data_IF_311134624586
#
_entry.id   IF_311134624586
#
_cell.length_a   1.000
_cell.length_b   1.000
_cell.length_c   1.000
_cell.angle_alpha   90.00
_cell.angle_beta   90.00
_cell.angle_gamma   90.00
#
_symmetry.space_group_name_H-M   'P 1'
#
loop_
_entity.id
_entity.type
_entity.pdbx_description
1 polymer ?
#
# COMPACT_ATOMS: atom_id res chain seq x y z
N UNK A 1 -68.61 62.93 -63.78
CA UNK A 1 -68.07 63.98 -64.78
C UNK A 1 -66.43 63.69 -64.57
N UNK A 2 -65.57 62.88 -65.25
CA UNK A 2 -65.46 63.16 -66.61
C UNK A 2 -63.87 62.75 -66.91
N UNK A 3 -63.43 61.29 -67.14
CA UNK A 3 -62.70 61.42 -68.44
C UNK A 3 -61.36 61.91 -68.39
N UNK A 4 -60.42 60.82 -68.33
CA UNK A 4 -59.26 60.43 -68.77
C UNK A 4 -58.69 61.47 -70.33
N UNK A 5 -57.83 61.65 -70.93
CA UNK A 5 -57.03 60.61 -71.12
C UNK A 5 -55.64 60.48 -71.48
N UNK A 6 -54.88 59.11 -71.63
CA UNK A 6 -53.36 58.63 -72.39
C UNK A 6 -52.24 59.21 -72.84
N UNK A 7 -50.77 58.72 -72.40
CA UNK A 7 -50.16 57.95 -73.15
C UNK A 7 -48.98 59.19 -73.92
N UNK A 8 -48.13 58.83 -74.37
CA UNK A 8 -47.38 57.40 -74.96
C UNK A 8 -45.97 56.85 -73.95
N UNK A 9 -45.73 55.61 -73.59
CA UNK A 9 -45.13 54.67 -74.53
C UNK A 9 -43.93 55.61 -75.98
N UNK A 10 -43.12 54.80 -75.34
CA UNK A 10 -41.79 54.38 -76.17
C UNK A 10 -40.53 53.28 -75.09
N UNK A 11 -40.26 52.04 -75.81
CA UNK A 11 -39.60 51.50 -76.02
C UNK A 11 -38.27 50.99 -75.99
N UNK A 12 -37.78 49.23 -75.78
CA UNK A 12 -36.69 49.25 -76.37
C UNK A 12 -35.71 49.36 -74.93
N UNK A 13 -35.35 48.39 -74.18
CA UNK A 13 -34.79 46.93 -75.03
C UNK A 13 -33.95 45.70 -73.99
N UNK A 14 -34.03 44.68 -74.65
CA UNK A 14 -33.48 43.21 -73.97
C UNK A 14 -32.09 43.25 -73.67
N UNK A 15 -31.79 42.61 -72.35
CA UNK A 15 -30.77 41.94 -72.08
C UNK A 15 -30.71 40.91 -70.94
N UNK A 16 -30.55 39.76 -70.89
CA UNK A 16 -30.44 38.56 -70.57
C UNK A 16 -29.14 38.51 -69.91
N UNK A 17 -29.40 37.76 -68.51
CA UNK A 17 -27.92 37.63 -67.94
C UNK A 17 -28.26 37.01 -66.70
N UNK A 18 -28.61 35.54 -66.32
CA UNK A 18 -27.87 34.53 -65.40
C UNK A 18 -28.50 34.61 -64.32
N UNK A 19 -28.82 33.53 -63.93
CA UNK A 19 -28.84 32.70 -62.90
C UNK A 19 -27.32 32.57 -62.46
N UNK A 20 -27.37 32.91 -61.31
CA UNK A 20 -25.80 32.08 -60.30
C UNK A 20 -26.26 31.33 -59.36
N UNK A 21 -26.22 30.32 -59.27
CA UNK A 21 -27.03 29.10 -58.21
C UNK A 21 -25.33 29.39 -57.57
N UNK A 22 -25.51 30.09 -56.44
CA UNK A 22 -24.13 29.89 -55.77
C UNK A 22 -24.29 28.33 -54.87
N UNK A 23 -23.25 27.63 -54.50
CA UNK A 23 -22.87 26.55 -54.42
C UNK A 23 -22.92 26.80 -52.64
N UNK A 24 -23.28 26.08 -51.85
CA UNK A 24 -23.32 26.50 -50.32
C UNK A 24 -21.38 25.87 -50.62
N UNK A 25 -20.54 26.79 -50.10
CA UNK A 25 -19.05 26.16 -49.83
C UNK A 25 -18.78 25.50 -48.78
N UNK A 26 -18.23 24.54 -48.98
CA UNK A 26 -17.91 23.43 -48.02
C UNK A 26 -17.05 23.99 -46.76
N UNK A 27 -18.06 24.05 -45.37
CA UNK A 27 -17.13 24.98 -44.17
C UNK A 27 -17.33 24.21 -43.05
N UNK A 28 -17.31 22.77 -43.66
CA UNK A 28 -18.15 22.37 -42.33
C UNK A 28 -17.00 20.58 -41.87
N UNK A 29 -15.64 20.50 -43.13
CA UNK A 29 -15.13 19.74 -42.59
C UNK A 29 -13.74 19.77 -41.85
N UNK A 30 -13.32 20.85 -41.81
CA UNK A 30 -12.45 21.22 -40.85
C UNK A 30 -12.35 21.99 -39.53
N UNK A 31 -13.32 21.73 -39.12
CA UNK A 31 -13.51 22.15 -37.47
C UNK A 31 -14.04 20.83 -37.38
N UNK A 32 -14.21 19.46 -37.36
CA UNK A 32 -14.26 18.34 -37.47
C UNK A 32 -12.81 17.43 -37.16
N UNK A 33 -12.12 17.82 -37.79
CA UNK A 33 -10.62 17.15 -37.90
C UNK A 33 -9.40 17.36 -36.88
N UNK A 34 -10.02 19.14 -36.54
CA UNK A 34 -9.26 19.84 -35.62
C UNK A 34 -9.35 19.50 -33.88
N UNK A 35 -10.55 19.02 -34.01
CA UNK A 35 -11.49 18.53 -32.72
C UNK A 35 -10.69 16.81 -32.44
N UNK A 36 -10.39 16.26 -33.55
CA UNK A 36 -10.26 14.60 -33.49
C UNK A 36 -8.59 14.65 -33.18
N UNK A 37 -7.87 15.55 -34.08
CA UNK A 37 -7.02 15.63 -33.47
C UNK A 37 -6.33 15.98 -31.85
N UNK A 38 -7.16 16.72 -31.11
CA UNK A 38 -7.54 17.62 -30.03
C UNK A 38 -7.59 16.13 -28.75
N UNK A 39 -8.92 15.47 -29.37
CA UNK A 39 -9.56 14.15 -28.39
C UNK A 39 -8.38 13.47 -28.76
N UNK A 40 -7.66 13.30 -29.58
CA UNK A 40 -6.53 12.11 -29.66
C UNK A 40 -5.31 12.31 -28.93
N UNK A 41 -5.02 13.60 -28.65
CA UNK A 41 -3.92 13.98 -28.06
C UNK A 41 -3.92 13.81 -26.64
N UNK A 42 -5.42 14.46 -25.98
CA UNK A 42 -5.77 14.20 -24.93
C UNK A 42 -5.67 12.99 -24.60
N UNK A 43 -6.32 12.02 -25.25
CA UNK A 43 -6.39 10.18 -25.05
C UNK A 43 -5.33 9.85 -24.98
N UNK A 44 -4.22 9.95 -25.84
CA UNK A 44 -2.60 9.71 -25.92
C UNK A 44 -2.04 10.03 -24.55
N UNK A 45 -2.13 11.50 -24.01
CA UNK A 45 -1.52 12.27 -22.72
C UNK A 45 -2.25 11.72 -21.56
N UNK A 46 -3.36 11.40 -21.18
CA UNK A 46 -4.22 10.18 -20.30
C UNK A 46 -3.73 9.08 -20.15
N UNK A 47 -3.08 8.65 -21.30
CA UNK A 47 -2.94 7.28 -21.78
C UNK A 47 -1.38 7.03 -20.63
N UNK A 48 -0.69 7.97 -20.90
CA UNK A 48 0.70 7.80 -20.68
C UNK A 48 1.10 7.90 -19.58
N UNK A 49 -0.04 9.13 -19.02
CA UNK A 49 0.42 9.45 -17.80
C UNK A 49 -0.38 8.53 -17.12
N UNK A 50 -1.26 8.07 -17.06
CA UNK A 50 -1.64 6.56 -16.29
C UNK A 50 -0.79 5.64 -16.36
N UNK A 51 -0.24 4.94 -17.40
CA UNK A 51 0.85 4.32 -17.72
C UNK A 51 1.53 4.37 -16.63
N UNK A 52 2.14 5.89 -16.97
CA UNK A 52 3.41 6.09 -15.60
C UNK A 52 3.03 6.00 -14.36
N UNK A 53 2.41 6.65 -14.20
CA UNK A 53 1.48 6.13 -12.68
C UNK A 53 1.26 5.16 -12.21
N UNK A 54 0.73 4.13 -12.92
CA UNK A 54 0.64 2.73 -12.84
C UNK A 54 1.71 2.21 -12.23
N UNK A 55 2.64 2.40 -13.32
CA UNK A 55 4.14 1.66 -13.22
C UNK A 55 4.99 1.98 -12.38
N UNK A 56 4.76 2.84 -12.02
CA UNK A 56 5.92 3.57 -11.06
C UNK A 56 5.08 3.45 -9.44
N UNK A 57 4.13 3.44 -9.36
CA UNK A 57 2.99 2.96 -8.05
C UNK A 57 3.37 1.24 -7.92
N UNK A 58 3.30 0.43 -9.27
CA UNK A 58 3.32 -0.80 -9.00
C UNK A 58 4.56 -1.82 -8.60
N UNK A 59 5.52 -0.37 -9.01
CA UNK A 59 7.57 -0.96 -9.14
C UNK A 59 7.23 -0.41 -7.41
N UNK A 60 7.47 0.24 -7.02
CA UNK A 60 7.41 0.51 -5.36
C UNK A 60 6.90 -0.41 -4.52
N UNK A 61 5.52 -0.69 -4.95
CA UNK A 61 4.23 -1.36 -4.30
C UNK A 61 5.06 -2.83 -3.87
N UNK A 62 5.51 -3.42 -5.48
CA UNK A 62 5.99 -4.98 -5.22
C UNK A 62 7.21 -5.13 -5.04
N UNK A 63 8.46 -3.87 -5.25
CA UNK A 63 9.45 -3.81 -4.28
C UNK A 63 9.47 -3.66 -3.01
N UNK A 64 8.65 -3.08 -2.20
CA UNK A 64 8.73 -2.86 -0.86
C UNK A 64 7.83 -3.88 -0.33
N UNK A 65 6.64 -4.67 -1.20
CA UNK A 65 6.25 -6.06 -0.46
C UNK A 65 7.22 -7.04 -0.99
N UNK A 66 8.09 -7.35 -1.21
CA UNK A 66 9.59 -8.19 -1.83
C UNK A 66 9.94 -7.68 -0.52
N UNK A 67 11.08 -6.83 -0.22
CA UNK A 67 11.65 -6.37 0.42
C UNK A 67 11.51 -7.20 2.41
N UNK A 68 9.92 -6.37 2.67
CA UNK A 68 9.39 -6.86 3.58
C UNK A 68 9.03 -9.15 3.57
N UNK A 69 8.56 -9.40 2.89
CA UNK A 69 8.68 -10.70 2.33
C UNK A 69 9.89 -11.73 3.07
N UNK A 70 11.27 -11.43 2.00
CA UNK A 70 12.60 -11.30 2.13
C UNK A 70 13.06 -11.54 3.75
N UNK A 71 12.68 -10.39 4.17
CA UNK A 71 13.28 -10.10 5.76
C UNK A 71 12.45 -10.55 6.49
N UNK A 72 11.21 -11.12 6.65
CA UNK A 72 10.35 -11.94 7.12
C UNK A 72 10.80 -13.24 6.88
N UNK A 73 10.35 -14.08 5.75
CA UNK A 73 11.42 -15.47 5.77
C UNK A 73 13.13 -15.62 6.24
N UNK A 74 13.79 -14.73 6.36
CA UNK A 74 15.03 -14.77 6.40
C UNK A 74 15.20 -14.54 7.89
N UNK A 75 14.60 -13.81 8.80
CA UNK A 75 14.13 -13.84 9.93
C UNK A 75 13.84 -14.67 10.62
N UNK A 76 12.64 -15.27 10.14
CA UNK A 76 12.03 -16.60 10.53
C UNK A 76 13.04 -18.10 10.12
N UNK A 77 13.73 -18.22 9.22
CA UNK A 77 14.82 -19.06 9.01
C UNK A 77 16.09 -18.66 9.84
N UNK A 78 16.46 -17.74 10.28
CA UNK A 78 17.34 -17.66 11.31
C UNK A 78 16.81 -17.92 12.84
N UNK A 79 15.27 -17.71 13.23
CA UNK A 79 15.26 -18.09 14.01
C UNK A 79 15.00 -19.28 14.63
N UNK A 80 14.34 -20.17 13.97
CA UNK A 80 14.17 -21.76 13.39
C UNK A 80 15.51 -22.35 13.90
N UNK A 81 16.55 -21.96 13.17
CA UNK A 81 18.02 -22.55 13.59
C UNK A 81 18.15 -22.15 14.75
N UNK A 82 18.02 -21.21 15.18
CA UNK A 82 18.51 -21.06 16.82
C UNK A 82 17.69 -21.26 17.63
N UNK A 83 16.91 -22.37 17.34
CA UNK A 83 15.50 -22.88 18.54
C UNK A 83 14.99 -22.01 19.38
N UNK A 84 14.75 -20.41 18.60
CA UNK A 84 13.69 -19.89 19.34
C UNK A 84 12.03 -19.43 19.07
N UNK A 85 11.60 -19.77 20.26
CA UNK A 85 10.10 -19.27 20.21
C UNK A 85 9.64 -17.92 19.90
N UNK A 86 9.38 -17.54 18.60
CA UNK A 86 8.91 -16.33 18.01
C UNK A 86 7.48 -16.23 17.78
N UNK A 87 6.91 -15.25 17.49
CA UNK A 87 5.58 -14.94 16.83
C UNK A 87 5.20 -13.71 15.94
N UNK A 88 4.53 -13.44 14.87
CA UNK A 88 4.06 -12.02 14.79
C UNK A 88 3.58 -11.38 15.71
N UNK A 89 3.77 -9.98 15.98
CA UNK A 89 3.04 -9.30 16.52
C UNK A 89 2.71 -7.86 16.11
N UNK A 90 1.50 -7.30 16.12
CA UNK A 90 0.97 -6.18 15.95
C UNK A 90 0.79 -5.42 14.48
N UNK A 91 1.19 -5.01 13.32
CA UNK A 91 0.95 -4.82 12.15
C UNK A 91 1.23 -5.94 11.41
N UNK A 92 2.51 -6.47 11.49
CA UNK A 92 2.59 -7.96 11.19
C UNK A 92 1.15 -9.19 11.58
N UNK A 93 1.15 -9.16 12.60
CA UNK A 93 0.01 -9.83 13.21
C UNK A 93 -1.52 -9.75 12.58
N UNK A 94 -1.89 -8.06 12.45
CA UNK A 94 -2.81 -7.91 12.07
C UNK A 94 -2.91 -8.06 10.35
N UNK A 95 -2.00 -7.72 9.48
CA UNK A 95 -1.46 -8.18 8.21
C UNK A 95 -1.93 -9.79 7.83
N UNK A 96 -1.48 -10.73 8.81
CA UNK A 96 -1.30 -11.92 8.64
C UNK A 96 -3.20 -11.75 9.36
N UNK A 97 -3.50 -11.66 9.99
CA UNK A 97 -4.80 -11.79 10.25
C UNK A 97 -6.02 -11.66 9.45
N UNK A 98 -6.04 -10.20 8.76
CA UNK A 98 -6.71 -9.45 8.26
C UNK A 98 -6.86 -9.87 6.37
N UNK A 99 -5.19 -9.41 6.19
CA UNK A 99 -5.09 -9.73 5.00
C UNK A 99 -4.50 -10.68 4.25
N UNK A 100 -3.98 -11.52 4.84
CA UNK A 100 -3.16 -12.90 4.65
C UNK A 100 -1.71 -12.19 4.24
N UNK A 101 -1.70 -10.94 3.87
CA UNK A 101 -0.55 -10.05 3.72
C UNK A 101 -0.15 -8.97 4.57
N UNK A 102 1.50 -8.58 4.42
CA UNK A 102 1.75 -7.08 5.31
C UNK A 102 0.79 -5.97 4.86
N UNK A 103 0.34 -4.79 5.60
CA UNK A 103 -0.01 -3.87 5.94
C UNK A 103 1.39 -2.71 5.56
N UNK A 104 1.78 -2.79 3.98
CA UNK A 104 2.38 -2.16 3.49
C UNK A 104 3.38 -0.69 4.10
N UNK A 105 1.74 0.10 4.12
CA UNK A 105 2.28 1.53 4.91
C UNK A 105 2.49 1.21 6.01
N UNK A 106 2.47 0.15 7.26
CA UNK A 106 3.24 0.20 8.07
C UNK A 106 4.97 -0.05 7.96
N UNK A 107 5.50 0.42 9.32
CA UNK A 107 7.00 1.04 8.85
C UNK A 107 8.21 -0.13 9.13
N UNK A 108 7.60 -1.19 9.73
CA UNK A 108 8.27 -2.12 10.11
C UNK A 108 7.95 -3.53 10.42
N UNK A 109 8.52 -4.64 10.46
CA UNK A 109 8.11 -6.11 10.98
C UNK A 109 8.34 -6.07 12.23
N UNK A 110 6.85 -6.54 12.90
CA UNK A 110 7.02 -6.64 14.23
C UNK A 110 7.09 -8.62 14.90
N UNK A 111 8.04 -8.39 15.45
CA UNK A 111 7.96 -9.90 16.07
C UNK A 111 8.43 -10.33 17.20
N UNK A 112 7.50 -10.87 17.54
CA UNK A 112 7.73 -11.26 19.53
C UNK A 112 8.73 -12.65 19.69
N UNK A 113 9.73 -12.13 20.70
CA UNK A 113 10.65 -13.19 20.70
C UNK A 113 10.96 -13.66 22.29
N UNK A 114 10.98 -15.27 22.52
CA UNK A 114 10.75 -15.44 24.18
C UNK A 114 12.39 -15.56 24.48
N UNK A 115 12.92 -14.75 25.30
CA UNK A 115 13.83 -14.30 26.05
C UNK A 115 13.79 -15.13 27.28
N UNK A 116 14.23 -16.41 27.80
CA UNK A 116 13.96 -16.89 29.42
C UNK A 116 15.27 -16.75 29.92
N UNK A 117 16.61 -15.99 29.68
CA UNK A 117 17.55 -15.07 30.18
C UNK A 117 18.45 -14.18 29.54
N UNK A 118 18.91 -13.06 29.69
CA UNK A 118 19.26 -11.93 28.80
C UNK A 118 20.05 -12.35 27.65
N UNK A 119 20.87 -13.29 28.27
CA UNK A 119 21.98 -14.02 26.95
C UNK A 119 21.66 -14.65 25.91
N UNK A 120 20.31 -15.14 25.97
CA UNK A 120 19.59 -16.18 25.26
C UNK A 120 18.98 -15.67 24.02
N UNK A 121 19.29 -14.89 23.87
CA UNK A 121 19.25 -14.03 22.01
C UNK A 121 19.76 -13.73 21.75
N UNK A 122 21.26 -13.51 22.18
CA UNK A 122 22.24 -12.62 21.60
C UNK A 122 23.09 -13.12 20.18
N UNK A 123 22.88 -14.86 20.11
CA UNK A 123 23.37 -15.64 19.53
C UNK A 123 22.46 -15.29 18.04
N UNK A 124 21.17 -15.26 17.70
CA UNK A 124 20.07 -15.35 17.09
C UNK A 124 20.03 -13.69 16.76
N UNK A 125 20.69 -13.25 17.42
CA UNK A 125 20.33 -11.55 17.19
C UNK A 125 21.42 -11.14 16.48
N UNK A 126 22.58 -11.79 16.49
CA UNK A 126 24.21 -11.87 16.09
C UNK A 126 23.68 -12.29 14.39
N UNK A 127 23.25 -13.14 14.49
CA UNK A 127 23.00 -14.13 12.93
C UNK A 127 21.77 -13.00 12.27
N UNK A 128 21.15 -12.12 12.66
CA UNK A 128 19.71 -12.25 12.19
C UNK A 128 20.81 -10.45 11.81
N UNK A 129 21.55 -9.98 12.08
CA UNK A 129 22.63 -8.58 11.93
C UNK A 129 23.65 -9.04 10.75
N UNK A 130 24.14 -10.22 10.71
CA UNK A 130 24.86 -10.83 9.85
C UNK A 130 24.12 -11.37 8.69
N UNK A 131 23.12 -11.99 8.56
CA UNK A 131 22.42 -12.97 7.46
C UNK A 131 21.72 -12.12 6.62
N UNK A 132 20.57 -10.98 8.13
CA UNK A 132 19.41 -10.66 7.20
C UNK A 132 19.35 -8.71 7.32
N UNK A 133 20.35 -8.11 7.99
CA UNK A 133 19.62 -6.83 8.05
C UNK A 133 21.25 -6.12 8.00
N UNK A 134 22.23 -6.15 8.63
CA UNK A 134 23.54 -6.01 8.13
C UNK A 134 23.68 -4.87 8.01
N UNK A 135 22.75 -3.45 8.01
CA UNK A 135 23.07 -2.20 7.82
C UNK A 135 22.61 -1.04 9.03
N UNK A 136 21.72 -1.52 9.99
CA UNK A 136 21.80 -0.86 11.12
C UNK A 136 20.87 -1.74 12.54
N UNK A 137 21.37 -1.56 13.55
CA UNK A 137 21.25 -2.01 14.72
C UNK A 137 21.12 -2.00 15.82
N UNK A 138 19.63 -1.42 16.34
CA UNK A 138 19.32 -0.51 17.72
C UNK A 138 18.80 -1.70 18.82
N UNK A 139 19.49 -1.50 20.05
CA UNK A 139 18.29 -1.71 20.90
C UNK A 139 17.69 -0.70 22.02
N UNK A 140 16.36 -0.42 21.61
CA UNK A 140 15.55 0.11 22.17
C UNK A 140 14.89 -0.38 23.69
N UNK A 141 14.39 0.39 25.18
CA UNK A 141 13.21 -0.34 25.81
C UNK A 141 12.64 -0.09 25.77
N UNK A 142 11.29 -1.32 26.33
CA UNK A 142 9.81 -1.14 26.05
C UNK A 142 9.56 0.36 26.95
N UNK A 143 8.09 0.69 26.21
CA UNK A 143 7.48 1.67 26.67
C UNK A 143 6.86 1.61 28.24
N UNK A 144 6.77 0.16 28.27
CA UNK A 144 5.58 -0.01 29.59
C UNK A 144 6.61 -0.75 30.62
N UNK A 145 7.63 -1.71 30.07
CA UNK A 145 8.61 -2.41 30.66
C UNK A 145 10.12 -1.95 29.96
N UNK A 146 10.59 -1.16 30.88
CA UNK A 146 11.61 -0.32 30.67
C UNK A 146 13.10 -1.51 30.54
N UNK A 147 12.94 -2.38 31.64
CA UNK A 147 13.88 -3.72 31.21
C UNK A 147 14.08 -4.75 30.33
N UNK A 148 13.12 -4.48 29.49
CA UNK A 148 12.94 -5.48 28.13
C UNK A 148 13.27 -4.78 26.87
N UNK A 149 13.95 -5.67 26.40
CA UNK A 149 14.59 -4.98 25.17
C UNK A 149 13.96 -5.00 23.67
N UNK A 150 14.18 -3.93 22.95
CA UNK A 150 13.34 -4.05 21.48
C UNK A 150 14.33 -3.64 20.37
N UNK A 151 14.92 -4.57 19.88
CA UNK A 151 16.09 -5.05 18.68
C UNK A 151 15.69 -4.59 17.54
N UNK A 152 15.75 -3.49 17.11
CA UNK A 152 15.05 -2.94 15.61
C UNK A 152 16.46 -3.34 14.90
N UNK A 153 16.35 -3.81 13.68
CA UNK A 153 17.41 -4.24 13.03
C UNK A 153 16.66 -4.04 11.71
N UNK A 154 17.56 -3.45 10.79
CA UNK A 154 17.40 -2.41 9.19
C UNK A 154 18.03 -2.81 8.41
N UNK A 155 17.25 -3.66 7.31
CA UNK A 155 18.09 -3.44 5.53
C UNK A 155 18.77 -1.95 5.16
N UNK A 156 18.78 -1.60 4.25
CA UNK A 156 18.68 -0.17 3.50
C UNK A 156 17.05 -0.09 3.29
N UNK A 157 16.43 -1.18 3.05
CA UNK A 157 14.93 -0.67 2.50
C UNK A 157 13.76 -0.80 3.47
N UNK A 158 14.00 -2.18 4.76
CA UNK A 158 13.23 -2.00 5.59
C UNK A 158 13.74 -2.57 7.15
N UNK A 159 12.49 -2.08 7.98
CA UNK A 159 13.35 -2.54 9.29
C UNK A 159 12.15 -4.06 10.11
N UNK A 160 12.94 -4.41 10.90
CA UNK A 160 11.86 -5.14 11.55
C UNK A 160 12.43 -4.98 13.26
N UNK A 161 11.57 -5.37 14.26
CA UNK A 161 11.33 -4.92 15.75
C UNK A 161 11.25 -6.12 16.54
N UNK A 162 12.04 -6.88 17.04
CA UNK A 162 12.06 -7.67 17.72
C UNK A 162 11.93 -7.74 19.25
N UNK A 163 10.81 -7.90 19.81
CA UNK A 163 10.29 -7.48 20.84
C UNK A 163 10.46 -8.96 21.88
N UNK A 164 11.14 -8.39 23.42
CA UNK A 164 11.75 -9.33 24.01
C UNK A 164 10.61 -9.75 25.40
N UNK A 165 10.10 -11.09 25.04
CA UNK A 165 9.66 -11.25 26.23
C UNK A 165 9.67 -12.55 27.31
N UNK A 166 9.27 -12.16 28.63
CA UNK A 166 9.97 -13.15 29.34
C UNK A 166 8.43 -13.73 30.03
N UNK A 167 8.56 -14.71 30.98
CA UNK A 167 7.63 -15.55 30.87
C UNK A 167 7.94 -15.60 32.70
N UNK A 168 6.82 -14.90 33.43
CA UNK A 168 7.22 -14.78 34.89
C UNK A 168 5.79 -15.22 35.13
N UNK A 169 5.68 -16.28 36.14
CA UNK A 169 4.52 -16.72 37.02
C UNK A 169 3.43 -16.62 36.03
N UNK A 170 3.28 -17.46 34.82
CA UNK A 170 1.88 -17.98 33.76
C UNK A 170 1.88 -16.13 33.23
N UNK A 171 2.67 -15.21 33.42
CA UNK A 171 2.45 -13.71 32.47
C UNK A 171 3.61 -13.88 31.68
N UNK A 172 3.25 -13.49 30.65
CA UNK A 172 3.68 -12.83 29.37
C UNK A 172 4.34 -11.47 29.73
N UNK A 173 5.59 -10.86 29.04
CA UNK A 173 5.51 -9.64 29.44
C UNK A 173 6.53 -9.39 28.39
N UNK A 174 6.38 -8.12 27.58
CA UNK A 174 6.96 -7.38 26.61
C UNK A 174 7.32 -6.10 27.02
N UNK A 175 8.18 -5.76 26.11
CA UNK A 175 8.50 -4.11 26.26
C UNK A 175 7.26 -3.52 25.93
N UNK A 176 6.39 -3.52 25.74
CA UNK A 176 5.14 -3.04 25.56
C UNK A 176 3.66 -3.28 26.51
N UNK A 177 3.86 -3.90 26.85
CA UNK A 177 2.57 -4.70 27.60
C UNK A 177 2.56 -5.82 28.19
N UNK A 178 1.72 -6.73 28.67
CA UNK A 178 1.60 -8.16 29.43
C UNK A 178 0.52 -8.83 29.11
N UNK A 179 -0.03 -9.81 29.15
CA UNK A 179 -0.81 -11.08 28.85
C UNK A 179 -0.68 -12.46 29.44
N UNK A 180 -1.99 -13.05 29.68
CA UNK A 180 -1.22 -14.71 30.68
C UNK A 180 -0.47 -15.48 29.45
N UNK A 181 0.09 -15.99 29.96
CA UNK A 181 0.60 -16.92 29.25
C UNK A 181 -0.11 -17.99 28.27
N UNK A 182 -1.28 -18.17 28.61
CA UNK A 182 -2.56 -18.66 27.89
C UNK A 182 -2.89 -18.05 26.78
N UNK A 183 -2.32 -17.05 26.55
CA UNK A 183 -3.40 -15.96 25.78
C UNK A 183 -2.22 -16.05 24.28
N UNK A 184 -1.19 -16.34 25.20
CA UNK A 184 0.48 -16.66 23.99
C UNK A 184 0.52 -17.42 23.54
N UNK A 185 0.63 -18.80 24.28
CA UNK A 185 1.30 -20.25 24.30
C UNK A 185 -0.24 -21.06 24.15
N UNK A 186 -0.42 -22.13 23.56
CA UNK A 186 0.73 -22.63 22.85
C UNK A 186 0.48 -22.24 20.96
N UNK A 187 1.65 -21.70 20.63
CA UNK A 187 1.52 -20.87 19.22
C UNK A 187 1.02 -21.41 18.76
N UNK A 188 0.59 -21.11 17.31
CA UNK A 188 -0.15 -21.35 16.58
C UNK A 188 0.38 -20.91 15.11
N UNK A 189 0.33 -21.96 13.76
CA UNK A 189 1.04 -21.76 12.34
C UNK A 189 -0.05 -20.77 11.65
N UNK A 190 0.79 -19.90 11.20
CA UNK A 190 -0.22 -18.73 10.89
C UNK A 190 0.89 -18.52 9.49
N UNK A 191 0.25 -17.97 8.15
CA UNK A 191 0.98 -17.38 6.98
C UNK A 191 0.78 -15.84 6.74
N UNK A 192 1.15 -15.04 6.49
CA UNK A 192 1.26 -13.63 5.92
C UNK A 192 2.24 -13.72 4.52
N UNK A 193 1.92 -13.08 3.40
CA UNK A 193 2.71 -13.17 2.09
C UNK A 193 3.20 -13.89 1.68
N UNK A 194 2.92 -15.45 1.99
CA UNK A 194 2.90 -16.92 1.69
C UNK A 194 4.50 -17.27 2.88
N UNK A 195 4.73 -16.26 3.61
CA UNK A 195 5.56 -16.87 4.29
C UNK A 195 4.87 -17.61 5.68
N UNK A 196 5.67 -18.64 6.14
CA UNK A 196 5.18 -19.74 7.40
C UNK A 196 5.48 -19.21 8.37
N UNK A 197 5.53 -19.10 9.00
CA UNK A 197 5.24 -18.23 10.51
C UNK A 197 4.42 -18.74 11.63
N UNK A 198 4.41 -18.13 13.05
CA UNK A 198 3.54 -18.43 14.62
C UNK A 198 3.18 -17.31 14.51
N UNK A 199 2.15 -17.21 15.08
CA UNK A 199 0.79 -16.47 15.36
C UNK A 199 0.81 -16.62 16.91
N UNK A 200 0.29 -15.98 18.09
CA UNK A 200 -0.33 -16.36 19.20
C UNK A 200 -1.16 -16.85 19.26
N UNK A 201 -1.59 -17.61 20.49
CA UNK A 201 -2.30 -18.61 20.55
C UNK A 201 -3.65 -17.88 20.65
N UNK A 202 -4.03 -16.95 21.10
CA UNK A 202 -5.24 -15.67 21.03
C UNK A 202 -4.92 -14.56 20.44
N UNK A 203 -4.79 -14.66 18.99
CA UNK A 203 -4.51 -13.46 18.20
C UNK A 203 -5.73 -12.43 18.23
N UNK A 204 -6.97 -12.53 18.30
CA UNK A 204 -7.75 -11.49 18.43
C UNK A 204 -7.54 -10.60 19.76
N UNK A 205 -6.99 -11.20 20.96
CA UNK A 205 -6.54 -10.36 21.91
C UNK A 205 -5.48 -9.51 21.53
N UNK A 206 -4.26 -10.01 21.64
CA UNK A 206 -3.30 -8.79 20.81
C UNK A 206 -3.98 -7.89 20.16
N UNK A 207 -4.36 -8.29 18.90
CA UNK A 207 -5.03 -6.94 17.86
C UNK A 207 -5.86 -6.13 18.97
N UNK A 208 -6.64 -6.83 19.76
CA UNK A 208 -7.49 -5.70 20.50
C UNK A 208 -7.08 -4.86 21.31
N UNK A 209 -5.58 -5.38 22.02
CA UNK A 209 -5.02 -4.81 23.24
C UNK A 209 -4.12 -3.33 22.17
N UNK A 210 -3.73 -3.72 20.76
CA UNK A 210 -2.82 -2.78 19.83
C UNK A 210 -3.78 -2.01 19.44
N UNK A 211 -4.90 -2.08 18.80
CA UNK A 211 -5.88 -1.55 17.83
C UNK A 211 -7.24 -1.04 18.27
N UNK A 212 -7.88 -1.56 19.72
CA UNK A 212 -9.23 -1.42 20.03
C UNK A 212 -9.72 -2.88 19.32
N UNK A 213 -11.03 -3.00 19.84
CA UNK A 213 -11.91 -3.66 19.89
C UNK A 213 -12.64 -4.02 18.69
N UNK A 214 -12.55 -3.17 17.65
CA UNK A 214 -13.18 -2.66 16.20
C UNK A 214 -11.71 -3.14 15.27
N UNK A 215 -10.77 -3.68 15.98
CA UNK A 215 -9.50 -3.65 15.24
C UNK A 215 -10.06 -4.71 13.22
N UNK A 216 -10.60 -4.79 13.69
CA UNK A 216 -11.23 -6.31 12.58
C UNK A 216 -11.71 -5.39 11.37
N UNK A 217 -12.94 -4.61 11.94
CA UNK A 217 -14.25 -3.89 11.15
C UNK A 217 -13.50 -2.22 10.42
N UNK A 218 -12.59 -1.67 11.69
CA UNK A 218 -12.48 -0.38 11.36
C UNK A 218 -10.99 -0.31 9.88
N UNK A 219 -11.57 0.82 9.48
CA UNK A 219 -10.26 1.09 8.13
C UNK A 219 -9.09 0.93 8.61
N UNK A 220 -8.17 0.65 7.75
CA UNK A 220 -6.63 0.73 7.88
C UNK A 220 -6.41 1.78 8.30
N UNK A 221 -6.46 2.90 7.37
CA UNK A 221 -5.89 3.80 6.75
C UNK A 221 -6.25 4.69 8.46
N UNK A 222 -7.23 4.60 9.40
CA UNK A 222 -7.42 4.39 11.02
C UNK A 222 -6.37 4.04 12.08
N UNK A 223 -5.58 3.09 11.85
CA UNK A 223 -5.09 2.55 12.81
C UNK A 223 -3.26 2.49 12.42
N UNK A 224 -3.31 4.07 11.78
CA UNK A 224 -1.58 4.11 11.47
C UNK A 224 -1.64 5.72 10.68
#
# INVERSE_FOLDING_TARGET
MSATPTHPLGAETAADVQSISAAPLREADATSLGLMWTRVGILALVTAFSWITISYCSHVYFDRDSAFHNALECSERVLKHHEKSNWLLNGTLLGSTRLGRLVLWDADLDIGVLVPSPSSFDAASAALDEECFGHRSIVKKGALNSDLRIWRKCTSRICAEFYETTLVSGTAKTGEGQSKESDLFPLKSCTVSGVHAKCPNNAPFYLAQAYGQDWLTIPLIKLF
#
